data_IF_049968060352
#
_entry.id   IF_049968060352
#
_cell.length_a   1.000
_cell.length_b   1.000
_cell.length_c   1.000
_cell.angle_alpha   90.00
_cell.angle_beta   90.00
_cell.angle_gamma   90.00
#
_symmetry.space_group_name_H-M   'P 1'
#
loop_
_entity.id
_entity.type
_entity.pdbx_description
1 polymer ?
#
# COMPACT_ATOMS: atom_id res chain seq x y z
N UNK A 1 -14.98 -8.34 -9.97
CA UNK A 1 -14.71 -8.85 -8.84
C UNK A 1 -13.38 -9.32 -7.76
N UNK A 2 -12.78 -10.33 -8.70
CA UNK A 2 -10.97 -10.84 -8.16
C UNK A 2 -10.21 -9.36 -7.70
N UNK A 3 -10.23 -8.34 -8.48
CA UNK A 3 -9.54 -7.07 -8.04
C UNK A 3 -9.44 -6.05 -6.96
N UNK A 4 -10.77 -6.45 -6.62
CA UNK A 4 -11.59 -5.33 -5.33
C UNK A 4 -10.92 -6.25 -4.51
N UNK A 5 -11.61 -7.49 -4.30
CA UNK A 5 -11.08 -8.07 -3.09
C UNK A 5 -9.38 -8.52 -2.91
N UNK A 6 -8.61 -8.56 -3.93
CA UNK A 6 -7.21 -8.71 -3.98
C UNK A 6 -6.92 -7.28 -3.25
N UNK A 7 -7.54 -5.98 -3.25
CA UNK A 7 -7.16 -4.98 -2.77
C UNK A 7 -7.36 -5.03 -1.67
N UNK A 8 -8.77 -5.01 -1.04
CA UNK A 8 -8.83 -5.40 0.44
C UNK A 8 -8.08 -6.27 0.58
N UNK A 9 -7.95 -7.44 0.85
CA UNK A 9 -6.83 -8.24 1.54
C UNK A 9 -5.53 -7.29 1.45
N UNK A 10 -4.85 -6.92 0.42
CA UNK A 10 -3.28 -6.38 0.91
C UNK A 10 -3.75 -4.99 1.42
N UNK A 11 -4.86 -4.01 1.97
CA UNK A 11 -4.66 -2.75 2.73
C UNK A 11 -5.08 -3.52 4.20
N UNK A 12 -5.95 -4.28 3.92
CA UNK A 12 -5.86 -4.93 5.69
C UNK A 12 -5.35 -5.77 6.27
N UNK A 13 -3.78 -6.01 5.36
CA UNK A 13 -3.23 -7.04 5.68
C UNK A 13 -2.31 -6.55 7.17
N UNK A 14 -2.32 -7.54 8.40
CA UNK A 14 -1.44 -7.24 9.87
C UNK A 14 -0.09 -7.04 9.38
N UNK A 15 0.63 -7.53 8.64
CA UNK A 15 1.74 -7.05 8.08
C UNK A 15 2.26 -5.47 7.01
N UNK A 16 3.60 -5.44 6.69
CA UNK A 16 3.58 -4.17 5.65
C UNK A 16 3.15 -4.73 4.55
N UNK A 17 2.37 -3.98 3.93
CA UNK A 17 2.78 -4.36 2.18
C UNK A 17 3.22 -3.48 1.68
N UNK A 18 4.01 -3.33 0.70
CA UNK A 18 4.56 -2.46 -0.19
C UNK A 18 5.16 -2.97 -1.78
N UNK A 19 3.97 -2.27 -2.61
CA UNK A 19 4.34 -2.48 -4.10
C UNK A 19 5.11 -1.17 -4.59
N UNK A 20 6.00 -2.00 -5.58
CA UNK A 20 6.87 -1.17 -6.02
C UNK A 20 6.71 -0.88 -7.67
N UNK A 21 6.92 0.33 -8.45
CA UNK A 21 6.44 0.66 -9.64
C UNK A 21 8.70 0.31 -10.21
N UNK A 22 8.53 -0.42 -11.24
CA UNK A 22 10.14 -0.85 -11.74
C UNK A 22 11.30 0.27 -11.54
N UNK A 23 10.89 1.63 -11.69
CA UNK A 23 11.27 2.63 -11.40
C UNK A 23 11.94 2.59 -9.52
N UNK A 24 11.42 1.56 -8.74
CA UNK A 24 11.68 2.18 -7.70
C UNK A 24 10.66 2.71 -6.53
N UNK A 25 10.05 3.96 -7.57
CA UNK A 25 8.75 4.12 -6.43
C UNK A 25 7.64 3.95 -5.86
N UNK A 26 6.85 3.86 -4.80
CA UNK A 26 6.10 3.69 -4.45
C UNK A 26 4.98 3.33 -4.80
N UNK A 27 4.23 2.68 -5.52
CA UNK A 27 2.58 2.53 -6.03
C UNK A 27 1.66 2.15 -4.97
N UNK A 28 2.06 1.49 -3.86
CA UNK A 28 1.08 1.34 -2.89
C UNK A 28 1.87 1.00 -1.56
N UNK A 29 1.09 1.45 0.03
CA UNK A 29 1.80 1.07 1.22
C UNK A 29 0.69 1.04 2.02
N UNK A 30 0.60 -0.27 2.43
CA UNK A 30 -0.55 -0.20 3.60
C UNK A 30 -0.47 0.42 4.89
N UNK A 31 -1.87 0.51 5.49
CA UNK A 31 -1.60 1.38 6.63
C UNK A 31 -0.76 0.68 7.75
N UNK A 32 -0.56 -0.76 7.50
CA UNK A 32 0.45 -1.41 8.33
C UNK A 32 2.30 -1.07 7.61
N UNK A 33 2.33 -0.85 6.96
CA UNK A 33 3.36 -0.52 6.28
C UNK A 33 4.09 1.41 7.12
N UNK A 34 2.85 1.90 6.93
CA UNK A 34 3.20 3.72 7.17
C UNK A 34 3.79 2.92 8.63
N UNK A 35 3.04 2.23 9.35
CA UNK A 35 3.26 2.29 10.99
C UNK A 35 5.08 1.91 11.25
N UNK A 36 5.17 0.71 10.72
CA UNK A 36 6.65 0.28 10.45
C UNK A 36 7.52 1.09 9.94
N UNK A 37 7.57 1.73 9.08
CA UNK A 37 8.23 3.10 8.70
C UNK A 37 7.96 4.26 9.09
N UNK A 38 7.21 4.05 10.17
CA UNK A 38 7.28 5.56 11.12
C UNK A 38 6.81 7.07 9.92
N UNK A 39 5.84 6.90 9.09
CA UNK A 39 5.48 7.47 8.01
C UNK A 39 4.14 7.74 8.25
N UNK A 40 4.23 8.94 8.04
CA UNK A 40 2.59 9.27 8.17
C UNK A 40 1.21 9.43 6.63
N UNK A 41 0.53 8.82 6.32
CA UNK A 41 -0.55 8.49 5.65
C UNK A 41 -0.63 9.79 4.79
N UNK A 42 -0.29 11.17 4.83
CA UNK A 42 -1.02 12.10 3.94
C UNK A 42 0.68 12.36 3.21
N UNK A 43 1.57 11.79 3.18
CA UNK A 43 2.77 11.51 2.39
C UNK A 43 2.55 10.27 1.01
N UNK A 44 1.94 9.98 1.61
CA UNK A 44 0.99 8.64 0.39
C UNK A 44 0.25 10.24 -0.96
N UNK A 45 0.98 9.03 -2.15
CA UNK A 45 0.65 10.00 -3.34
C UNK A 45 0.23 8.24 -4.10
N UNK A 46 -0.78 7.72 -4.01
CA UNK A 46 -1.16 6.67 -5.06
C UNK A 46 -2.08 6.96 -6.02
N UNK A 47 -1.22 6.07 -7.22
CA UNK A 47 -2.62 6.29 -8.34
C UNK A 47 -2.79 4.59 -8.75
N UNK A 48 -2.13 3.69 -7.61
CA UNK A 48 -2.60 2.54 -7.86
C UNK A 48 -4.44 2.16 -7.49
N UNK A 49 -5.00 1.29 -8.05
CA UNK A 49 -6.56 1.56 -7.96
C UNK A 49 -6.87 0.39 -6.36
N UNK A 50 -6.78 1.52 -5.72
CA UNK A 50 -7.35 0.86 -4.12
C UNK A 50 -9.03 0.92 -4.09
#
# INVERSE_FOLDING_TARGET
MKQLFVTRVLRYASDGVMVLYPDGTIAFLNPSGFRLLGLQEKYAVWDWPT
#
